data_IF_201027088044
#
_entry.id   IF_201027088044
#
_cell.length_a   1.000
_cell.length_b   1.000
_cell.length_c   1.000
_cell.angle_alpha   90.00
_cell.angle_beta   90.00
_cell.angle_gamma   90.00
#
_symmetry.space_group_name_H-M   'P 1'
#
loop_
_entity.id
_entity.type
_entity.pdbx_description
1 polymer ?
#
# COMPACT_ATOMS: atom_id res chain seq x y z
N UNK A 1 0.02 30.68 -3.14
CA UNK A 1 1.21 30.12 -2.64
C UNK A 1 0.81 29.12 -2.17
N UNK A 2 -0.60 28.34 -1.91
CA UNK A 2 -0.90 27.23 -1.88
C UNK A 2 -1.79 26.27 -2.56
N UNK A 3 -1.76 26.92 -3.88
CA UNK A 3 -2.27 26.04 -4.75
C UNK A 3 -0.61 25.89 -5.80
N UNK A 4 0.32 26.79 -5.83
CA UNK A 4 1.97 26.24 -6.03
C UNK A 4 2.80 25.17 -5.26
N UNK A 5 1.81 24.94 -3.82
CA UNK A 5 2.43 24.12 -3.14
C UNK A 5 1.98 22.08 -3.73
N UNK A 6 0.91 22.31 -4.02
CA UNK A 6 0.01 21.44 -4.41
C UNK A 6 0.31 20.85 -5.36
N UNK A 7 0.84 21.86 -6.71
CA UNK A 7 1.58 21.30 -7.57
C UNK A 7 2.55 20.62 -8.00
N UNK A 8 3.64 21.58 -6.84
CA UNK A 8 5.00 20.94 -6.24
C UNK A 8 4.98 19.38 -5.79
N UNK A 9 3.73 19.38 -4.93
CA UNK A 9 3.80 17.90 -4.74
C UNK A 9 3.45 16.85 -5.62
N UNK A 10 2.11 17.52 -6.33
CA UNK A 10 2.12 16.73 -7.61
C UNK A 10 3.08 16.10 -8.71
N UNK A 11 3.53 17.33 -8.69
CA UNK A 11 4.78 17.00 -9.74
C UNK A 11 5.79 15.79 -9.05
N UNK A 12 6.18 16.46 -7.95
CA UNK A 12 7.06 15.43 -7.17
C UNK A 12 6.86 13.81 -6.80
N UNK A 13 5.18 13.33 -7.33
CA UNK A 13 4.48 12.40 -7.28
C UNK A 13 5.04 12.05 -8.34
N UNK A 14 4.77 12.41 -9.33
CA UNK A 14 4.63 11.93 -10.67
C UNK A 14 6.22 11.33 -11.02
N UNK A 15 7.05 12.45 -10.62
CA UNK A 15 8.88 12.41 -10.82
C UNK A 15 9.39 10.79 -9.97
N UNK A 16 8.68 10.58 -8.82
CA UNK A 16 8.66 9.26 -8.26
C UNK A 16 7.86 7.90 -9.20
N UNK A 17 7.04 8.22 -9.60
CA UNK A 17 6.77 7.05 -10.65
C UNK A 17 7.43 6.92 -11.74
N UNK A 18 7.84 7.93 -12.34
CA UNK A 18 8.78 8.03 -13.76
C UNK A 18 10.21 7.04 -13.12
N UNK A 19 11.02 7.42 -11.99
CA UNK A 19 11.95 6.74 -11.65
C UNK A 19 11.89 5.01 -11.20
N UNK A 20 10.37 4.96 -10.89
CA UNK A 20 10.16 3.48 -11.20
C UNK A 20 10.72 2.75 -12.30
N UNK A 21 10.79 3.16 -13.81
CA UNK A 21 10.72 2.59 -14.59
C UNK A 21 12.12 1.83 -14.89
N UNK A 22 13.29 2.53 -14.37
CA UNK A 22 14.62 1.65 -14.08
C UNK A 22 14.87 1.04 -12.77
N UNK A 23 15.37 0.49 -12.41
CA UNK A 23 15.89 -0.11 -11.19
C UNK A 23 17.54 0.90 -11.11
N UNK A 24 18.12 1.06 -10.18
CA UNK A 24 19.47 1.52 -9.81
C UNK A 24 20.67 0.21 -10.60
N UNK A 25 20.13 -0.79 -10.96
CA UNK A 25 21.08 -1.65 -11.29
C UNK A 25 20.83 -1.99 -12.91
N UNK A 26 20.23 -0.89 -13.49
CA UNK A 26 19.64 -0.70 -15.03
C UNK A 26 18.70 -1.68 -15.32
N UNK A 27 18.15 -2.50 -14.68
CA UNK A 27 16.73 -3.61 -15.06
C UNK A 27 15.66 -2.72 -15.36
N UNK A 28 15.15 -2.98 -16.31
CA UNK A 28 14.13 -2.42 -17.19
C UNK A 28 12.55 -3.23 -16.48
N UNK A 29 11.91 -2.12 -16.12
CA UNK A 29 10.45 -2.42 -15.81
C UNK A 29 9.44 -3.51 -17.24
N UNK A 30 9.28 -4.71 -16.71
CA UNK A 30 8.58 -5.32 -17.61
C UNK A 30 7.18 -5.60 -17.48
N UNK A 31 7.27 -5.47 -16.06
CA UNK A 31 5.69 -6.32 -15.86
C UNK A 31 5.13 -5.36 -14.27
N UNK A 32 3.82 -5.11 -14.29
CA UNK A 32 3.11 -4.33 -13.30
C UNK A 32 1.88 -5.24 -12.78
N UNK A 33 2.01 -5.03 -11.77
CA UNK A 33 0.60 -5.87 -11.01
C UNK A 33 0.05 -4.36 -10.27
N UNK A 34 -1.58 -4.04 -10.40
CA UNK A 34 -2.28 -2.91 -9.91
C UNK A 34 -2.99 -3.82 -8.60
N UNK A 35 -3.01 -3.66 -7.66
CA UNK A 35 -3.30 -4.17 -6.58
C UNK A 35 -4.83 -3.42 -6.28
N UNK A 36 -4.65 -2.14 -6.89
CA UNK A 36 -6.31 -1.45 -7.06
C UNK A 36 -7.73 -2.16 -8.05
N UNK A 37 -6.34 -2.24 -8.66
CA UNK A 37 -7.66 -3.40 -10.16
C UNK A 37 -7.57 -4.36 -9.86
N UNK A 38 -7.05 -5.46 -8.84
CA UNK A 38 -7.40 -6.53 -8.59
C UNK A 38 -7.56 -6.76 -7.17
N UNK A 39 -8.67 -5.67 -6.49
CA UNK A 39 -8.91 -5.56 -4.95
C UNK A 39 -10.91 -6.41 -5.56
N UNK A 40 -11.55 -6.27 -6.54
CA UNK A 40 -12.70 -7.32 -6.49
C UNK A 40 -12.23 -8.76 -6.46
N UNK A 41 -10.55 -9.10 -6.85
CA UNK A 41 -10.80 -10.42 -6.38
C UNK A 41 -9.78 -10.64 -5.45
N UNK A 42 -9.40 -10.38 -4.83
CA UNK A 42 -9.09 -10.13 -3.66
C UNK A 42 -9.77 -10.87 -2.34
N UNK A 43 -9.10 -11.43 -1.24
CA UNK A 43 -9.79 -11.96 -0.08
C UNK A 43 -9.59 -10.64 0.81
N UNK A 44 -11.03 -10.42 0.97
CA UNK A 44 -11.09 -9.44 2.52
C UNK A 44 -11.41 -10.32 3.94
N UNK A 45 -10.70 -9.99 4.72
CA UNK A 45 -10.63 -10.59 6.26
C UNK A 45 -10.60 -9.41 6.94
N UNK A 46 -11.51 -9.24 7.62
CA UNK A 46 -11.52 -8.83 8.83
C UNK A 46 -12.34 -9.03 10.49
N UNK A 47 -11.46 -9.17 11.61
CA UNK A 47 -12.36 -10.09 12.95
C UNK A 47 -13.61 -10.00 13.04
N UNK A 48 -13.74 -8.60 12.33
CA UNK A 48 -15.66 -8.30 11.73
C UNK A 48 -16.06 -8.31 10.99
N UNK A 49 -17.37 -8.48 10.92
CA UNK A 49 -17.77 -7.80 9.36
C UNK A 49 -16.87 -6.71 8.46
N UNK A 50 -16.79 -7.08 7.53
CA UNK A 50 -15.56 -6.69 6.69
C UNK A 50 -16.78 -5.35 5.57
N UNK A 51 -17.39 -5.24 5.63
CA UNK A 51 -18.20 -4.04 5.46
C UNK A 51 -18.62 -2.94 6.10
N UNK A 52 -18.39 -3.33 7.53
CA UNK A 52 -18.63 -2.37 8.35
C UNK A 52 -17.48 -1.67 8.43
N UNK A 53 -15.68 -1.84 8.13
CA UNK A 53 -14.92 -1.63 8.13
C UNK A 53 -14.45 -1.14 6.98
N UNK A 54 -15.61 -0.57 6.21
CA UNK A 54 -15.22 0.12 4.96
C UNK A 54 -13.57 0.16 4.12
N UNK A 55 -13.50 -1.10 3.82
CA UNK A 55 -12.63 -2.19 3.17
C UNK A 55 -12.79 -1.84 1.87
N UNK A 56 -12.28 -0.47 0.69
CA UNK A 56 -12.81 -0.66 -0.32
C UNK A 56 -11.67 0.15 -0.82
N UNK A 57 -11.85 0.38 -2.52
CA UNK A 57 -11.03 1.39 -3.02
C UNK A 57 -12.05 2.46 -3.36
N UNK A 58 -11.08 3.82 -3.45
CA UNK A 58 -11.46 5.09 -3.92
C UNK A 58 -9.98 6.04 -3.21
N UNK A 59 -10.78 7.47 -3.43
CA UNK A 59 -10.12 8.09 -3.83
C UNK A 59 -9.69 8.88 -2.49
N UNK A 60 -8.60 8.80 -1.70
CA UNK A 60 -8.30 9.04 -0.09
C UNK A 60 -7.30 10.53 -0.11
N UNK A 61 -7.72 11.46 0.50
CA UNK A 61 -6.90 12.58 0.84
C UNK A 61 -5.95 12.25 2.13
N UNK A 62 -4.66 12.81 2.18
CA UNK A 62 -3.84 12.55 3.38
C UNK A 62 -2.65 13.94 2.98
N UNK A 63 -2.41 14.44 3.97
CA UNK A 63 -1.97 15.95 3.66
C UNK A 63 -2.63 17.09 2.33
N UNK A 64 -3.48 16.69 2.47
CA UNK A 64 -3.84 17.79 1.24
C UNK A 64 -3.99 16.85 -0.39
N UNK A 65 -2.93 15.58 0.00
CA UNK A 65 -2.69 15.39 -1.57
C UNK A 65 -3.48 13.91 -1.60
N UNK A 66 -4.42 14.31 -3.10
CA UNK A 66 -5.49 12.97 -2.89
C UNK A 66 -4.74 11.72 -3.98
N UNK A 67 -4.82 10.98 -3.72
CA UNK A 67 -4.56 9.52 -4.35
C UNK A 67 -5.48 8.69 -4.29
N UNK A 68 -5.68 7.64 -5.27
CA UNK A 68 -6.40 6.69 -5.61
C UNK A 68 -5.80 5.64 -4.73
N UNK A 69 -6.73 4.71 -3.30
CA UNK A 69 -6.09 3.67 -2.68
C UNK A 69 -6.98 2.68 -1.71
N UNK A 70 -6.77 2.07 -1.09
CA UNK A 70 -7.03 1.05 -0.57
C UNK A 70 -7.53 1.73 0.48
N UNK A 71 -8.91 1.71 1.10
CA UNK A 71 -9.36 2.16 1.94
C UNK A 71 -9.30 1.00 3.18
N UNK A 72 -8.26 1.02 4.46
CA UNK A 72 -8.56 -0.38 5.42
C UNK A 72 -8.54 0.07 6.93
N UNK A 73 -9.72 0.35 7.30
CA UNK A 73 -9.71 1.00 8.39
C UNK A 73 -10.27 -0.63 9.36
N UNK A 74 -9.23 -0.71 10.18
CA UNK A 74 -9.16 -1.88 11.31
C UNK A 74 -10.02 -2.23 12.21
N UNK A 75 -10.38 -3.34 12.82
CA UNK A 75 -11.12 -3.46 13.90
C UNK A 75 -10.69 -2.85 15.30
N UNK A 76 -11.59 -3.27 16.31
CA UNK A 76 -10.57 -2.82 17.77
C UNK A 76 -9.55 -4.29 17.92
N UNK A 77 -10.06 -5.09 17.68
CA UNK A 77 -9.40 -6.46 17.89
C UNK A 77 -8.98 -7.19 16.65
N UNK A 78 -7.93 -7.73 16.45
CA UNK A 78 -7.57 -8.45 15.40
C UNK A 78 -7.17 -7.51 14.51
N UNK A 79 -6.89 -7.63 12.87
CA UNK A 79 -6.60 -6.89 11.52
C UNK A 79 -7.42 -7.10 10.80
N UNK A 80 -7.71 -6.18 9.77
CA UNK A 80 -7.76 -6.03 8.91
C UNK A 80 -6.70 -6.47 7.70
N UNK A 81 -7.54 -7.68 6.99
CA UNK A 81 -6.84 -8.27 5.74
C UNK A 81 -7.02 -8.35 4.31
N UNK A 82 -6.13 -7.62 3.44
CA UNK A 82 -6.61 -7.71 2.25
C UNK A 82 -5.96 -8.68 1.45
N UNK A 83 -6.22 -9.54 0.97
CA UNK A 83 -5.13 -10.69 0.76
C UNK A 83 -5.20 -11.29 -1.13
N UNK A 84 -4.17 -10.79 -1.60
CA UNK A 84 -4.03 -11.30 -3.83
C UNK A 84 -3.19 -12.57 -3.26
N UNK A 85 -3.48 -13.19 -4.21
CA UNK A 85 -2.95 -14.43 -4.98
C UNK A 85 -2.30 -13.88 -6.60
N UNK A 86 -1.22 -13.44 -6.84
CA UNK A 86 -0.67 -13.77 -7.64
C UNK A 86 0.33 -14.31 -8.50
N UNK A 87 0.22 -14.70 -9.78
CA UNK A 87 1.12 -15.42 -10.40
C UNK A 87 1.93 -14.70 -11.43
N UNK A 88 3.11 -14.32 -10.69
CA UNK A 88 4.30 -13.95 -11.09
C UNK A 88 5.32 -14.19 -12.30
N UNK A 89 5.52 -13.73 -13.44
CA UNK A 89 5.84 -13.85 -14.86
C UNK A 89 7.04 -14.36 -14.94
N UNK A 90 7.78 -15.80 -15.12
CA UNK A 90 8.98 -16.30 -15.70
C UNK A 90 10.07 -15.41 -15.99
N UNK A 91 9.99 -14.47 -16.53
CA UNK A 91 10.97 -13.82 -16.79
C UNK A 91 11.42 -12.24 -16.18
N UNK A 92 10.97 -12.34 -14.80
CA UNK A 92 11.41 -11.51 -13.46
C UNK A 92 12.93 -11.88 -13.39
N UNK A 93 13.64 -10.97 -13.21
CA UNK A 93 14.58 -11.04 -12.39
C UNK A 93 14.54 -10.52 -10.88
N UNK A 94 13.85 -9.26 -10.89
CA UNK A 94 13.44 -9.01 -9.42
C UNK A 94 12.31 -8.44 -9.33
N UNK A 95 11.85 -8.44 -8.23
CA UNK A 95 10.29 -8.37 -7.68
C UNK A 95 10.16 -7.30 -6.51
N UNK A 96 9.72 -6.25 -7.04
CA UNK A 96 9.35 -5.06 -5.89
C UNK A 96 7.69 -4.82 -5.87
N UNK A 97 7.82 -4.12 -4.65
CA UNK A 97 6.47 -3.67 -4.73
C UNK A 97 6.54 -1.98 -4.12
N UNK A 98 5.71 -1.35 -4.56
CA UNK A 98 5.28 0.13 -3.89
C UNK A 98 3.94 0.34 -3.52
N UNK A 99 4.18 1.27 -2.56
CA UNK A 99 3.34 2.08 -2.10
C UNK A 99 3.20 3.38 -1.45
N UNK A 100 1.94 3.78 -1.22
CA UNK A 100 2.23 4.37 0.22
C UNK A 100 1.63 4.22 1.24
N UNK A 101 1.66 4.49 2.49
CA UNK A 101 1.01 4.71 3.64
C UNK A 101 0.16 5.81 4.11
N UNK A 102 -1.17 6.14 4.20
CA UNK A 102 -1.41 7.63 5.20
C UNK A 102 -2.55 6.97 6.18
N UNK A 103 -2.72 7.95 6.74
CA UNK A 103 -4.36 8.50 7.79
C UNK A 103 -4.90 9.34 6.76
N UNK A 104 -6.30 9.15 6.44
CA UNK A 104 -6.92 9.80 6.09
C UNK A 104 -7.16 11.23 6.21
N UNK A 105 -6.98 12.88 5.85
CA UNK A 105 -7.49 13.71 6.16
C UNK A 105 -8.75 13.90 6.87
N UNK A 106 -8.71 14.74 8.68
CA UNK A 106 -9.67 14.96 9.23
C UNK A 106 -9.67 13.76 10.38
N UNK A 107 -9.08 12.26 9.93
CA UNK A 107 -8.85 12.06 11.23
C UNK A 107 -8.07 12.45 12.88
N UNK A 108 -8.68 12.82 14.11
CA UNK A 108 -7.68 13.19 15.03
C UNK A 108 -6.91 11.83 16.19
N UNK A 109 -6.36 11.59 15.32
CA UNK A 109 -4.89 11.08 16.19
C UNK A 109 -4.02 11.70 17.35
N UNK A 110 -3.96 11.03 18.05
CA UNK A 110 -3.46 11.84 19.60
C UNK A 110 -3.34 10.50 20.40
N UNK A 111 -1.88 11.20 20.84
CA UNK A 111 -1.07 10.17 22.22
C UNK A 111 -0.71 8.95 21.20
N UNK A 112 -0.85 7.91 21.89
CA UNK A 112 -0.17 6.76 21.72
C UNK A 112 -1.46 6.00 21.20
N UNK A 113 -2.54 6.46 20.04
CA UNK A 113 -3.17 5.79 19.69
C UNK A 113 -2.37 5.90 17.84
N UNK A 114 -2.46 4.41 17.75
CA UNK A 114 -1.23 4.38 16.26
C UNK A 114 -2.25 3.47 15.73
N UNK A 115 -1.86 3.53 14.56
CA UNK A 115 -2.35 2.61 13.15
C UNK A 115 -1.10 1.84 12.81
N UNK A 116 -1.09 0.30 12.78
CA UNK A 116 0.07 -0.35 12.08
C UNK A 116 -0.05 -0.65 10.93
N UNK A 117 0.56 -0.59 9.73
CA UNK A 117 0.29 -1.44 8.43
C UNK A 117 1.41 -2.12 8.21
N UNK A 118 1.10 -3.44 8.10
CA UNK A 118 2.19 -4.31 7.21
C UNK A 118 1.75 -5.12 6.32
N UNK A 119 3.08 -5.69 5.85
CA UNK A 119 2.67 -6.36 4.54
C UNK A 119 3.31 -7.79 4.60
N UNK A 120 2.85 -8.78 4.11
CA UNK A 120 3.14 -10.33 4.49
C UNK A 120 3.22 -10.45 2.55
N UNK A 121 4.50 -10.95 2.24
CA UNK A 121 4.34 -12.09 1.30
C UNK A 121 4.73 -13.61 1.52
N UNK A 122 3.81 -14.70 0.91
CA UNK A 122 4.19 -16.04 1.64
C UNK A 122 4.00 -16.51 3.15
N UNK A 123 3.56 -15.76 3.68
CA UNK A 123 3.26 -15.84 5.44
C UNK A 123 4.61 -15.52 5.95
N UNK A 124 5.11 -15.00 5.26
CA UNK A 124 6.39 -13.75 6.10
C UNK A 124 6.21 -12.08 6.02
N UNK A 125 6.25 -11.65 7.24
CA UNK A 125 6.17 -10.49 7.38
C UNK A 125 7.96 -9.83 6.74
N UNK A 126 7.50 -8.68 5.66
CA UNK A 126 8.86 -8.31 4.98
C UNK A 126 8.88 -6.89 5.64
N UNK A 127 7.44 -6.08 5.94
CA UNK A 127 7.79 -4.79 6.26
C UNK A 127 6.50 -4.12 7.30
N UNK A 128 6.53 -3.50 7.92
CA UNK A 128 5.48 -3.08 9.04
C UNK A 128 6.47 -1.57 10.03
N UNK A 129 4.97 -0.45 9.62
CA UNK A 129 5.05 0.29 10.31
C UNK A 129 4.37 0.99 11.31
N UNK A 130 4.00 2.06 12.04
CA UNK A 130 2.94 2.63 12.71
C UNK A 130 2.84 3.65 12.57
N UNK A 131 1.59 4.48 12.32
CA UNK A 131 1.56 5.60 11.95
C UNK A 131 0.44 6.50 12.40
N UNK A 132 0.34 7.71 12.72
CA UNK A 132 -0.57 8.74 13.29
C UNK A 132 -0.53 10.12 12.52
N UNK A 133 0.18 9.89 11.37
CA UNK A 133 0.18 11.36 10.58
C UNK A 133 -0.64 11.38 9.65
N UNK A 134 -1.59 12.18 9.24
CA UNK A 134 -2.28 12.58 7.74
C UNK A 134 -1.41 13.30 6.65
N UNK A 135 0.04 12.36 6.60
CA UNK A 135 0.64 12.65 5.42
C UNK A 135 0.70 11.22 4.68
N UNK A 136 1.10 11.31 3.52
CA UNK A 136 1.48 10.15 2.74
C UNK A 136 2.63 9.68 2.93
N UNK A 137 3.06 8.61 3.32
CA UNK A 137 4.83 8.18 3.14
C UNK A 137 5.06 6.94 2.41
N UNK A 138 5.65 6.81 1.49
CA UNK A 138 6.32 6.08 -0.02
C UNK A 138 6.88 5.32 0.29
N UNK A 139 6.94 3.99 0.20
CA UNK A 139 7.73 3.16 0.49
C UNK A 139 8.22 2.07 -0.86
N UNK A 140 9.22 1.52 -0.99
CA UNK A 140 9.16 0.43 -2.02
C UNK A 140 10.20 -0.80 -1.14
N UNK A 141 9.73 -1.75 -0.92
CA UNK A 141 10.14 -3.08 -0.80
C UNK A 141 10.84 -4.00 -1.70
N UNK A 142 11.69 -4.33 -1.56
CA UNK A 142 12.40 -5.51 -2.83
C UNK A 142 11.91 -6.83 -2.02
N UNK A 143 10.89 -7.45 -3.00
CA UNK A 143 10.37 -8.72 -2.83
C UNK A 143 11.16 -10.29 -2.84
N UNK A 144 11.36 -11.55 -2.59
CA UNK A 144 11.59 -12.62 -3.22
C UNK A 144 11.43 -12.60 -4.12
N UNK A 145 12.38 -12.88 -4.90
CA UNK A 145 12.54 -13.88 -6.58
C UNK A 145 11.42 -14.67 -6.50
N UNK A 146 9.81 -14.67 -6.75
CA UNK A 146 9.28 -15.44 -7.02
C UNK A 146 9.01 -15.84 -8.56
N UNK A 147 9.30 -15.50 -9.53
CA UNK A 147 9.31 -15.72 -10.82
C UNK A 147 8.47 -16.74 -11.20
N UNK A 148 7.73 -17.03 -11.88
CA UNK A 148 7.03 -18.49 -12.33
C UNK A 148 6.44 -18.85 -11.15
N UNK A 149 6.05 -18.27 -10.21
CA UNK A 149 5.47 -18.78 -8.92
C UNK A 149 4.45 -17.99 -8.48
N UNK A 150 3.64 -18.28 -7.42
CA UNK A 150 2.61 -17.47 -7.23
C UNK A 150 3.26 -16.61 -5.89
N UNK A 151 2.81 -15.68 -5.79
CA UNK A 151 2.46 -14.77 -4.31
C UNK A 151 1.69 -14.68 -3.84
N UNK A 152 1.70 -15.04 -2.50
CA UNK A 152 0.18 -14.73 -1.53
C UNK A 152 0.50 -13.27 -1.06
N UNK A 153 0.34 -12.24 -1.34
CA UNK A 153 0.27 -10.73 -0.88
C UNK A 153 -0.56 -10.36 -0.12
N UNK A 154 -0.63 -10.13 1.26
CA UNK A 154 -1.39 -9.53 2.56
C UNK A 154 -0.83 -8.00 3.09
N UNK A 155 -2.09 -7.02 2.12
CA UNK A 155 -2.29 -6.23 3.58
C UNK A 155 -2.64 -5.78 4.42
N UNK A 156 -2.00 -5.83 5.57
CA UNK A 156 -2.82 -5.36 6.82
C UNK A 156 -2.87 -4.25 7.97
N UNK A 157 -3.73 -4.10 8.50
CA UNK A 157 -3.75 -2.90 9.13
C UNK A 157 -4.32 -3.89 10.57
N UNK A 158 -3.52 -3.12 11.40
CA UNK A 158 -4.11 -3.36 12.98
C UNK A 158 -4.42 -2.15 14.06
N UNK A 159 -5.10 -1.70 14.71
CA UNK A 159 -5.59 -0.72 15.27
C UNK A 159 -4.83 -1.01 16.69
N UNK A 160 -4.11 -1.46 17.48
CA UNK A 160 -2.96 -2.25 18.88
C UNK A 160 -4.21 -1.84 19.76
N UNK A 161 -5.10 -1.80 19.67
CA UNK A 161 -6.43 -2.28 20.28
C UNK A 161 -6.81 -0.80 20.50
N UNK A 162 -6.92 0.27 19.42
CA UNK A 162 -7.52 1.33 19.43
C UNK A 162 -7.64 2.15 18.02
N UNK A 163 -8.74 1.48 17.87
CA UNK A 163 -9.06 1.93 16.08
C UNK A 163 -9.92 3.27 15.84
N UNK A 164 -10.14 3.89 16.52
CA UNK A 164 -10.58 5.44 17.02
C UNK A 164 -9.46 6.10 15.67
N UNK A 165 -10.60 6.78 14.81
CA UNK A 165 -9.91 7.76 14.36
C UNK A 165 -8.48 6.78 12.71
N UNK A 166 -8.66 5.51 13.43
CA UNK A 166 -7.67 4.44 11.87
C UNK A 166 -7.97 4.55 11.27
N UNK A 167 -8.07 5.80 10.35
CA UNK A 167 -8.97 5.81 8.87
C UNK A 167 -7.44 5.98 7.95
N UNK A 168 -7.19 4.33 7.92
CA UNK A 168 -5.60 4.15 7.03
C UNK A 168 -6.17 3.97 5.27
N UNK A 169 -5.05 4.17 4.73
CA UNK A 169 -5.15 4.14 3.74
C UNK A 169 -3.89 3.75 2.82
N UNK A 170 -3.61 2.44 1.72
CA UNK A 170 -2.81 2.63 0.95
C UNK A 170 -2.86 3.24 -0.33
N UNK A 171 -1.60 3.86 -0.52
CA UNK A 171 -1.65 4.50 -2.24
C UNK A 171 -1.23 3.85 -3.03
N UNK A 172 -2.20 3.92 -4.53
CA UNK A 172 -1.23 3.26 -5.37
C UNK A 172 -0.80 2.11 -5.30
N UNK A 173 -1.05 1.25 -4.32
CA UNK A 173 0.11 -0.40 -4.07
C UNK A 173 -0.10 -0.93 -5.30
N UNK A 174 1.35 -1.30 -6.11
CA UNK A 174 1.68 -2.19 -7.05
C UNK A 174 2.76 -3.20 -6.62
N UNK A 175 2.42 -4.29 -7.74
CA UNK A 175 4.03 -5.11 -7.68
C UNK A 175 4.87 -4.59 -9.13
N UNK A 176 6.12 -4.56 -9.11
CA UNK A 176 6.73 -3.94 -10.14
C UNK A 176 7.95 -5.25 -10.39
N UNK A 177 7.79 -5.72 -11.92
CA UNK A 177 9.08 -6.59 -12.44
C UNK A 177 9.92 -6.14 -13.04
N UNK A 178 10.78 -6.74 -12.72
CA UNK A 178 12.37 -6.11 -13.87
C UNK A 178 12.75 -7.22 -13.92
N UNK A 179 13.66 -6.76 -15.24
CA UNK A 179 14.10 -7.76 -16.15
C UNK A 179 15.73 -7.72 -16.46
N UNK A 180 16.32 -7.93 -17.01
CA UNK A 180 17.82 -7.38 -17.99
C UNK A 180 17.40 -7.25 -19.56
N UNK A 181 17.88 -6.58 -20.38
CA UNK A 181 17.63 -7.01 -21.59
C UNK A 181 18.70 -7.79 -22.19
#
# INVERSE_FOLDING_TARGET
QHISYLKWQEELWHSLLDEAEADDEGLRLVWKYDLLDAFPEARKEATRNPDLMEVKVGVASSGMIQQLALWQHPPVVGSAVVEYEIHVPVEIDRLRMHFAVGIRDGALMEGDNLCAFRVYVNGMRLWSTTKQSCVWERHQLDLPNLAGQTAVVQLMTDSLGNNRWNWAAWAEPQLLGYAAE
#
